data_IF_319777790375
#
_entry.id   IF_319777790375
#
_cell.length_a   1.000
_cell.length_b   1.000
_cell.length_c   1.000
_cell.angle_alpha   90.00
_cell.angle_beta   90.00
_cell.angle_gamma   90.00
#
_symmetry.space_group_name_H-M   'P 1'
#
loop_
_entity.id
_entity.type
_entity.pdbx_description
1 polymer ?
#
# COMPACT_ATOMS: atom_id res chain seq x y z
N UNK A 1 8.57 11.87 43.09
CA UNK A 1 8.13 11.96 41.94
C UNK A 1 9.98 12.73 41.68
N UNK A 2 10.85 11.44 41.47
CA UNK A 2 12.31 11.46 41.27
C UNK A 2 12.97 12.26 40.00
N UNK A 3 14.02 13.23 40.22
CA UNK A 3 14.47 13.56 38.86
C UNK A 3 14.52 12.30 38.19
N UNK A 4 14.95 11.28 38.46
CA UNK A 4 15.31 10.15 37.51
C UNK A 4 14.14 10.01 36.79
N UNK A 5 12.62 9.87 36.80
CA UNK A 5 11.89 9.44 35.53
C UNK A 5 11.69 10.27 34.39
N UNK A 6 12.32 11.68 34.84
CA UNK A 6 12.34 12.35 32.87
C UNK A 6 13.37 12.24 32.25
N UNK A 7 14.43 11.81 32.68
CA UNK A 7 15.37 10.97 31.67
C UNK A 7 15.06 9.81 30.62
N UNK A 8 14.06 9.38 30.60
CA UNK A 8 13.45 8.04 30.19
C UNK A 8 12.78 8.66 28.80
N UNK A 9 12.36 10.32 28.47
CA UNK A 9 12.42 10.46 26.92
C UNK A 9 13.66 10.55 26.74
N UNK A 10 14.63 9.42 26.54
CA UNK A 10 15.55 8.86 25.22
C UNK A 10 14.89 9.53 24.28
N UNK A 11 15.24 10.89 23.95
CA UNK A 11 15.36 11.43 22.59
C UNK A 11 15.67 10.28 21.72
N UNK A 12 14.95 9.44 20.80
CA UNK A 12 15.64 8.63 20.13
C UNK A 12 16.64 9.45 19.18
N UNK A 13 17.74 8.84 19.50
CA UNK A 13 18.76 9.07 18.82
C UNK A 13 18.59 9.04 17.00
N UNK A 14 19.01 10.33 16.07
CA UNK A 14 18.60 10.21 14.95
C UNK A 14 19.13 9.15 14.28
N UNK A 15 20.40 8.53 15.04
CA UNK A 15 21.20 7.14 14.15
C UNK A 15 20.36 6.27 14.24
N UNK A 16 19.41 5.68 15.59
CA UNK A 16 19.01 4.67 16.09
C UNK A 16 17.49 4.58 15.28
N UNK A 17 16.92 5.66 14.69
CA UNK A 17 16.03 5.73 14.42
C UNK A 17 15.77 4.47 12.36
N UNK A 18 16.79 4.73 11.41
CA UNK A 18 17.02 4.04 11.09
C UNK A 18 17.77 3.09 10.97
N UNK A 19 18.12 2.27 12.15
CA UNK A 19 18.98 0.96 12.69
C UNK A 19 17.81 -0.03 12.38
N UNK A 20 18.83 -1.45 11.41
CA UNK A 20 17.67 -2.80 11.29
C UNK A 20 17.85 -3.14 12.93
N UNK A 21 18.04 -2.97 13.79
CA UNK A 21 17.51 -3.12 15.22
C UNK A 21 16.66 -2.86 15.80
N UNK A 22 15.89 -1.77 14.97
CA UNK A 22 14.55 -0.95 15.66
C UNK A 22 13.26 -1.57 14.69
N UNK A 23 12.30 -2.48 15.70
CA UNK A 23 11.08 -2.62 15.12
C UNK A 23 10.67 -2.23 14.12
N UNK A 24 9.90 -0.70 14.37
CA UNK A 24 9.96 0.35 13.53
C UNK A 24 9.84 0.73 12.27
N UNK A 25 11.65 0.62 11.43
CA UNK A 25 11.84 0.58 10.78
C UNK A 25 11.75 -0.85 10.28
N UNK A 26 11.95 -2.00 10.62
CA UNK A 26 12.02 -2.97 10.11
C UNK A 26 10.73 -3.02 9.46
N UNK A 27 9.43 -2.90 10.51
CA UNK A 27 8.24 -2.68 10.22
C UNK A 27 7.80 -1.76 9.13
N UNK A 28 8.17 -0.87 8.82
CA UNK A 28 8.30 0.10 7.37
C UNK A 28 8.61 0.05 6.39
N UNK A 29 9.90 -0.82 6.23
CA UNK A 29 10.60 -1.73 5.09
C UNK A 29 10.18 -2.72 4.77
N UNK A 30 9.40 -3.53 5.50
CA UNK A 30 8.53 -4.74 5.01
C UNK A 30 7.72 -4.31 4.68
N UNK A 31 6.64 -3.72 5.13
CA UNK A 31 5.79 -2.76 4.05
C UNK A 31 5.81 -2.36 2.83
N UNK A 32 7.15 -1.52 2.94
CA UNK A 32 7.27 -0.65 1.63
C UNK A 32 7.12 -1.45 0.51
N UNK A 33 8.35 -2.84 1.15
CA UNK A 33 8.78 -3.93 0.02
C UNK A 33 7.20 -4.66 -0.02
N UNK A 34 6.04 -4.66 0.37
CA UNK A 34 5.40 -5.26 -0.08
C UNK A 34 4.32 -4.89 -0.92
N UNK A 35 4.38 -3.72 -0.62
CA UNK A 35 3.50 -2.59 -1.44
C UNK A 35 3.93 -2.44 -2.12
N UNK A 36 5.55 -2.18 -2.62
CA UNK A 36 6.38 -2.15 -3.97
C UNK A 36 5.80 -3.53 -4.94
N UNK A 37 6.36 -4.47 -4.42
CA UNK A 37 6.68 -5.65 -5.40
C UNK A 37 4.98 -5.90 -5.43
N UNK A 38 3.87 -6.20 -4.75
CA UNK A 38 2.47 -7.23 -5.39
C UNK A 38 1.86 -6.21 -5.59
N UNK A 39 2.29 -4.48 -6.09
CA UNK A 39 0.93 -3.75 -7.13
C UNK A 39 1.71 -4.21 -8.21
N UNK A 40 3.06 -4.34 -8.48
CA UNK A 40 4.13 -4.40 -10.03
C UNK A 40 3.89 -5.65 -10.36
N UNK A 41 3.39 -6.82 -9.55
CA UNK A 41 3.80 -7.95 -10.12
C UNK A 41 1.87 -8.16 -10.28
N UNK A 42 0.97 -8.13 -9.93
CA UNK A 42 -0.41 -7.98 -10.15
C UNK A 42 -0.54 -7.20 -11.27
N UNK A 43 -0.37 -6.29 -11.36
CA UNK A 43 -0.11 -5.11 -12.11
C UNK A 43 0.40 -5.54 -13.48
N UNK A 44 1.09 -6.27 -13.55
CA UNK A 44 2.26 -7.02 -15.08
C UNK A 44 0.98 -8.11 -15.23
N UNK A 45 0.95 -9.27 -14.28
CA UNK A 45 -0.05 -10.01 -14.21
C UNK A 45 -1.27 -9.93 -15.19
N UNK A 46 -1.51 -8.95 -14.59
CA UNK A 46 -3.13 -8.38 -15.96
C UNK A 46 -2.63 -8.62 -17.36
N UNK A 47 -1.56 -7.91 -17.64
CA UNK A 47 -1.05 -8.64 -19.23
C UNK A 47 -1.09 -9.79 -19.60
N UNK A 48 0.47 -10.55 -18.78
CA UNK A 48 0.18 -11.84 -18.81
C UNK A 48 -0.86 -13.10 -18.37
N UNK A 49 -1.42 -12.88 -17.64
CA UNK A 49 -2.60 -13.68 -17.25
C UNK A 49 -1.95 -15.02 -16.85
N UNK A 50 -1.14 -15.05 -16.38
CA UNK A 50 -0.40 -16.22 -15.70
C UNK A 50 -1.01 -16.86 -14.16
N UNK A 51 -1.86 -15.59 -12.91
CA UNK A 51 -1.57 -15.97 -12.22
C UNK A 51 -3.40 -16.31 -11.98
N UNK A 52 -4.37 -15.77 -12.58
CA UNK A 52 -5.66 -15.69 -12.59
C UNK A 52 -6.41 -15.40 -14.14
N UNK A 53 -7.17 -15.21 -14.17
CA UNK A 53 -8.30 -14.24 -15.13
C UNK A 53 -9.01 -13.63 -14.79
N UNK A 54 -8.26 -12.40 -14.76
CA UNK A 54 -8.54 -10.80 -14.00
C UNK A 54 -9.63 -10.39 -14.47
N UNK A 55 -10.76 -10.53 -15.65
CA UNK A 55 -11.80 -10.28 -16.26
C UNK A 55 -13.12 -10.17 -15.21
N UNK A 56 -12.76 -11.77 -14.63
CA UNK A 56 -13.75 -12.07 -13.24
C UNK A 56 -14.05 -11.40 -12.25
N UNK A 57 -12.75 -10.02 -12.09
CA UNK A 57 -12.86 -9.87 -11.14
C UNK A 57 -13.66 -7.99 -11.07
N UNK A 58 -14.09 -7.39 -12.02
CA UNK A 58 -14.58 -6.30 -12.50
C UNK A 58 -16.25 -6.78 -12.11
N UNK A 59 -16.88 -5.86 -11.40
CA UNK A 59 -18.22 -5.81 -11.16
C UNK A 59 -19.05 -5.51 -12.52
N UNK A 60 -19.72 -6.62 -12.68
CA UNK A 60 -20.97 -5.93 -14.20
C UNK A 60 -21.37 -5.02 -13.99
N UNK A 61 -21.76 -4.12 -13.19
CA UNK A 61 -22.26 -2.36 -13.01
C UNK A 61 -21.18 -2.08 -13.38
N UNK A 62 -20.44 -2.00 -13.12
CA UNK A 62 -19.08 -1.33 -13.47
C UNK A 62 -18.60 -1.55 -14.78
N UNK A 63 -18.60 -2.54 -15.68
CA UNK A 63 -18.09 -2.43 -16.88
C UNK A 63 -19.21 -1.84 -17.69
N UNK A 64 -20.70 -1.54 -17.57
CA UNK A 64 -21.46 -0.90 -18.13
C UNK A 64 -21.11 0.74 -18.03
N UNK A 65 -20.48 1.23 -17.37
CA UNK A 65 -20.68 2.30 -17.23
C UNK A 65 -18.62 2.43 -17.46
N UNK A 66 -17.58 1.89 -17.93
CA UNK A 66 -16.58 1.55 -18.11
C UNK A 66 -16.49 1.22 -19.37
N UNK A 67 -15.91 2.66 -20.42
CA UNK A 67 -16.20 2.34 -21.74
C UNK A 67 -14.79 1.29 -21.93
N UNK A 68 -15.52 0.79 -23.16
CA UNK A 68 -14.42 -0.88 -23.53
C UNK A 68 -14.80 -1.54 -23.31
N UNK A 69 -13.98 -2.93 -23.50
CA UNK A 69 -14.46 -4.41 -22.51
C UNK A 69 -13.40 -4.33 -21.08
N UNK A 70 -14.15 -5.26 -20.14
CA UNK A 70 -13.52 -5.53 -18.79
C UNK A 70 -12.34 -5.96 -18.96
N UNK A 71 -11.71 -6.36 -20.34
CA UNK A 71 -10.36 -6.96 -20.77
C UNK A 71 -9.47 -5.58 -20.96
N UNK A 72 -9.84 -4.59 -21.89
CA UNK A 72 -9.40 -3.04 -21.65
C UNK A 72 -9.74 -2.62 -20.28
N UNK A 73 -10.28 -2.70 -19.62
CA UNK A 73 -10.65 -2.07 -18.52
C UNK A 73 -9.55 -2.65 -17.43
N UNK A 74 -8.92 -3.70 -17.22
CA UNK A 74 -8.22 -4.57 -16.65
C UNK A 74 -7.28 -4.52 -16.82
N UNK A 75 -6.58 -3.79 -18.54
CA UNK A 75 -4.80 -3.46 -18.65
C UNK A 75 -4.87 -2.02 -17.85
N UNK A 76 -5.95 -1.09 -18.12
CA UNK A 76 -5.95 0.24 -17.58
C UNK A 76 -5.32 0.22 -16.10
N UNK A 77 -6.32 -1.15 -14.95
CA UNK A 77 -5.98 -0.86 -13.94
C UNK A 77 -4.47 -1.73 -13.09
N UNK A 78 -4.21 -2.58 -14.41
CA UNK A 78 -2.91 -2.89 -14.63
C UNK A 78 -1.77 -1.88 -14.60
N UNK A 79 -2.10 -0.89 -15.44
CA UNK A 79 -0.65 0.03 -15.65
C UNK A 79 -0.89 0.99 -14.21
N UNK A 80 -2.16 1.12 -13.76
CA UNK A 80 -2.53 1.95 -12.52
C UNK A 80 -1.69 1.45 -11.00
N UNK A 81 -1.50 0.11 -10.89
CA UNK A 81 -1.17 -0.89 -10.03
C UNK A 81 0.31 -0.62 -9.90
N UNK A 82 1.48 -0.80 -11.41
CA UNK A 82 2.61 -0.61 -11.62
C UNK A 82 3.13 1.04 -11.31
N UNK A 83 2.27 1.81 -11.72
CA UNK A 83 2.44 3.18 -11.07
C UNK A 83 2.72 3.35 -9.58
N UNK A 84 1.29 2.72 -9.48
CA UNK A 84 1.08 3.18 -7.76
C UNK A 84 2.26 2.06 -6.77
N UNK A 85 2.66 1.18 -7.30
CA UNK A 85 4.16 0.44 -6.34
C UNK A 85 5.22 1.29 -6.80
N UNK A 86 5.60 1.57 -8.11
CA UNK A 86 6.19 2.61 -7.93
C UNK A 86 6.62 3.70 -7.37
N UNK A 87 5.54 4.78 -7.29
CA UNK A 87 4.85 5.43 -6.58
C UNK A 87 5.15 5.12 -4.95
N UNK A 88 5.01 4.27 -4.43
CA UNK A 88 5.18 3.41 -3.09
C UNK A 88 7.01 3.66 -2.73
N UNK A 89 7.82 3.19 -3.82
CA UNK A 89 8.67 2.72 -4.16
C UNK A 89 9.74 4.29 -3.71
N UNK A 90 9.22 5.03 -4.32
CA UNK A 90 9.71 6.30 -4.44
C UNK A 90 9.80 7.71 -3.50
N UNK A 91 8.39 7.45 -3.30
CA UNK A 91 7.81 7.89 -2.28
C UNK A 91 6.70 7.23 -1.17
N UNK A 92 6.94 6.82 -0.39
CA UNK A 92 6.20 5.45 -0.18
C UNK A 92 5.09 6.36 1.16
N UNK A 93 5.20 7.36 2.01
CA UNK A 93 4.15 8.52 2.14
C UNK A 93 2.71 8.45 1.44
N UNK A 94 2.92 8.82 0.11
CA UNK A 94 2.03 9.30 -0.95
C UNK A 94 1.70 7.98 -1.57
N UNK A 95 2.29 7.46 -2.14
CA UNK A 95 2.37 6.16 -2.69
C UNK A 95 1.34 4.98 -1.61
N UNK A 96 1.62 4.94 -0.06
CA UNK A 96 0.73 4.32 0.49
C UNK A 96 -0.70 4.77 0.75
N UNK A 97 -0.90 6.09 0.69
CA UNK A 97 -2.44 6.88 0.69
C UNK A 97 -2.96 6.58 -0.93
N UNK A 98 -2.18 6.44 -2.08
CA UNK A 98 -2.90 6.03 -3.58
C UNK A 98 -3.25 4.51 -3.30
N UNK A 99 -2.57 3.44 -3.02
CA UNK A 99 -2.40 2.20 -2.92
C UNK A 99 -3.77 2.02 -1.65
N UNK A 100 -4.17 2.67 -0.35
CA UNK A 100 -5.30 2.62 0.39
C UNK A 100 -6.61 3.22 -0.32
N UNK A 101 -6.83 4.20 -0.89
CA UNK A 101 -7.75 4.76 -1.59
C UNK A 101 -7.84 3.43 -3.02
N UNK A 102 -6.94 3.06 -3.90
CA UNK A 102 -7.14 2.20 -4.66
C UNK A 102 -7.54 0.86 -4.67
N UNK A 103 -7.10 0.42 -3.07
CA UNK A 103 -7.83 -0.87 -2.33
C UNK A 103 -8.96 -0.75 -2.13
N UNK A 104 -9.70 0.79 -1.57
CA UNK A 104 -10.78 1.11 -1.11
C UNK A 104 -11.79 0.83 -2.03
N UNK A 105 -11.41 1.41 -3.26
CA UNK A 105 -12.38 1.23 -4.65
C UNK A 105 -12.14 -0.17 -5.08
N UNK A 106 -11.30 -1.43 -4.97
CA UNK A 106 -11.67 -2.52 -5.60
C UNK A 106 -12.17 -3.01 -4.50
N UNK A 107 -12.24 -2.88 -2.95
CA UNK A 107 -13.22 -3.47 -2.14
C UNK A 107 -14.84 -2.57 -2.29
N UNK A 108 -14.79 -1.88 -2.76
CA UNK A 108 -16.57 -1.14 -3.39
C UNK A 108 -16.57 -2.33 -4.70
N UNK A 109 -16.19 -2.65 -5.30
CA UNK A 109 -15.72 -3.41 -6.49
C UNK A 109 -16.30 -4.41 -6.00
N UNK A 110 -15.84 -5.43 -5.08
CA UNK A 110 -15.64 -6.97 -4.99
C UNK A 110 -16.74 -6.99 -4.45
N UNK A 111 -17.74 -6.04 -3.23
CA UNK A 111 -19.13 -6.09 -2.19
C UNK A 111 -19.61 -6.15 -3.66
N UNK A 112 -19.62 -5.44 -4.48
CA UNK A 112 -20.60 -5.32 -6.12
C UNK A 112 -20.99 -6.42 -6.92
N UNK A 113 -20.14 -7.90 -6.38
CA UNK A 113 -19.80 -9.45 -6.53
C UNK A 113 -19.73 -10.37 -6.01
N UNK A 114 -21.17 -11.33 -6.37
CA UNK A 114 -21.86 -12.25 -5.59
C UNK A 114 -20.05 -13.03 -5.16
N UNK A 115 -20.07 -13.60 -4.22
CA UNK A 115 -19.44 -14.79 -3.67
C UNK A 115 -18.14 -14.37 -3.77
N UNK A 116 -17.65 -12.69 -3.97
CA UNK A 116 -15.98 -12.36 -3.95
C UNK A 116 -15.88 -11.61 -2.46
N UNK A 117 -16.71 -12.18 -0.61
CA UNK A 117 -16.88 -11.47 -0.18
C UNK A 117 -15.31 -11.53 0.65
N UNK A 118 -14.78 -13.23 0.37
CA UNK A 118 -13.55 -13.30 1.18
C UNK A 118 -12.24 -12.74 0.57
N UNK A 119 -12.23 -11.94 -0.48
CA UNK A 119 -11.49 -11.29 -1.18
C UNK A 119 -11.81 -9.91 -1.15
N UNK A 120 -12.66 -9.07 -0.92
CA UNK A 120 -12.59 -8.17 -0.77
C UNK A 120 -12.41 -7.68 1.65
N UNK A 121 -12.85 -8.98 2.09
CA UNK A 121 -12.23 -9.24 3.42
C UNK A 121 -10.94 -9.08 3.57
N UNK A 122 -10.24 -10.00 2.62
CA UNK A 122 -8.91 -9.93 2.29
C UNK A 122 -7.89 -8.55 2.31
N UNK A 123 -8.33 -7.44 1.09
CA UNK A 123 -8.43 -6.29 0.54
C UNK A 123 -8.54 -5.36 1.89
N UNK A 124 -9.76 -5.22 2.65
CA UNK A 124 -9.74 -4.62 3.64
C UNK A 124 -8.20 -4.77 4.43
N UNK A 125 -8.09 -5.71 5.11
CA UNK A 125 -6.58 -6.33 5.55
C UNK A 125 -5.54 -5.52 4.94
N UNK A 126 -5.32 -5.46 3.64
CA UNK A 126 -4.77 -4.83 3.23
C UNK A 126 -3.90 -3.29 2.83
N UNK A 127 -5.74 -3.05 2.79
CA UNK A 127 -6.15 -1.43 3.09
C UNK A 127 -5.45 -0.94 4.75
N UNK A 128 -5.85 -1.47 5.58
CA UNK A 128 -5.37 -1.10 6.56
C UNK A 128 -3.78 -1.13 6.44
N UNK A 129 -3.12 -2.16 6.06
CA UNK A 129 -1.68 -2.27 5.97
C UNK A 129 -1.42 -1.15 5.49
N UNK A 130 -2.15 -0.47 3.99
CA UNK A 130 -1.47 0.53 3.37
C UNK A 130 -1.78 1.68 4.42
N UNK A 131 -2.53 1.90 4.94
CA UNK A 131 -2.64 3.05 5.97
C UNK A 131 -1.90 2.79 7.13
N UNK A 132 -1.11 1.46 7.93
CA UNK A 132 0.04 1.65 8.40
C UNK A 132 1.32 1.98 7.88
N UNK A 133 1.66 1.95 6.71
CA UNK A 133 2.45 2.59 5.90
C UNK A 133 2.43 3.80 5.81
N UNK A 134 1.37 4.24 5.32
CA UNK A 134 1.51 5.70 5.14
C UNK A 134 1.70 6.23 6.79
N UNK A 135 1.21 5.76 8.29
CA UNK A 135 1.75 6.60 9.31
C UNK A 135 2.93 6.20 9.58
N UNK A 136 3.27 5.27 9.68
CA UNK A 136 5.12 4.93 9.54
C UNK A 136 5.95 5.59 8.33
N UNK A 137 5.26 5.64 7.44
CA UNK A 137 6.51 7.01 6.25
C UNK A 137 6.21 8.46 6.76
N UNK A 138 4.99 8.96 6.97
CA UNK A 138 5.06 9.74 7.27
C UNK A 138 5.66 10.67 8.93
N UNK A 139 6.00 9.38 9.69
CA UNK A 139 6.92 9.34 10.63
C UNK A 139 8.44 10.00 10.51
N UNK A 140 8.85 8.84 9.25
CA UNK A 140 10.31 8.84 8.69
C UNK A 140 10.38 10.40 8.10
N UNK A 141 9.31 10.84 7.30
CA UNK A 141 9.30 12.04 6.74
C UNK A 141 9.66 13.03 7.41
N UNK A 142 9.02 12.78 8.71
CA UNK A 142 9.11 14.16 9.73
C UNK A 142 10.66 14.60 10.40
N UNK A 143 11.01 13.24 9.81
CA UNK A 143 12.92 12.77 11.04
C UNK A 143 13.76 12.76 9.86
N UNK A 144 14.26 13.62 9.30
CA UNK A 144 15.17 13.02 8.50
C UNK A 144 16.90 12.99 8.63
N UNK A 145 17.54 12.15 8.11
CA UNK A 145 18.70 11.35 8.88
C UNK A 145 19.98 12.35 9.04
N UNK A 146 20.04 13.60 8.64
CA UNK A 146 20.73 14.45 8.70
C UNK A 146 19.82 15.71 9.68
N UNK A 147 20.59 16.47 10.77
CA UNK A 147 19.95 17.76 11.54
C UNK A 147 20.57 18.99 10.50
N UNK A 148 19.57 19.63 9.78
CA UNK A 148 19.57 20.89 8.95
C UNK A 148 20.61 21.94 9.43
N UNK A 149 21.68 21.79 8.99
CA UNK A 149 22.45 22.55 9.64
C UNK A 149 21.88 24.16 9.21
#
# INVERSE_FOLDING_TARGET
>A
MSAMDIDRRKTLDPSQIHDWSNPVYQAFTLLRIAFTVAPIVFGLDKFAHILVNWDMYLAPRLDRIIPGTAHQAMYAVGVIEVVAGLVVAVRPKYGSLLVAAWLAGIIVNLLLIPGFYDVALRDFGLFLAALTLFRLASFFDTRPLLPRR
#
